data_IF_868940488264
#
_entry.id   IF_868940488264
#
_cell.length_a   1.000
_cell.length_b   1.000
_cell.length_c   1.000
_cell.angle_alpha   90.00
_cell.angle_beta   90.00
_cell.angle_gamma   90.00
#
_symmetry.space_group_name_H-M   'P 1'
#
loop_
_entity.id
_entity.type
_entity.pdbx_description
1 polymer ?
#
# COMPACT_ATOMS: atom_id res chain seq x y z
N UNK A 1 4.57 6.47 10.81
CA UNK A 1 3.39 6.25 10.27
C UNK A 1 2.57 5.01 11.17
N UNK A 2 1.10 5.56 11.73
CA UNK A 2 0.25 4.33 12.00
C UNK A 2 -0.28 3.34 11.80
N UNK A 3 0.59 2.55 10.52
CA UNK A 3 0.38 1.53 9.62
C UNK A 3 0.37 0.26 10.09
N UNK A 4 -0.37 -0.53 10.06
CA UNK A 4 -0.50 -2.26 9.68
C UNK A 4 0.73 -2.32 8.44
N UNK A 5 2.01 -3.48 8.65
CA UNK A 5 2.64 -3.43 7.30
C UNK A 5 1.98 -4.59 6.64
N UNK A 6 1.18 -4.73 6.99
CA UNK A 6 0.33 -5.78 6.29
C UNK A 6 -0.24 -5.20 5.26
N UNK A 7 -1.03 -3.86 5.55
CA UNK A 7 -1.72 -2.73 5.07
C UNK A 7 -0.67 -2.12 3.61
N UNK A 8 0.81 -1.72 4.47
CA UNK A 8 1.56 -1.17 3.44
C UNK A 8 2.25 -2.36 2.49
N UNK A 9 1.61 -3.46 2.55
CA UNK A 9 2.57 -4.87 1.83
C UNK A 9 1.76 -4.68 0.85
N UNK A 10 0.53 -5.18 1.11
CA UNK A 10 -0.89 -5.11 -0.10
C UNK A 10 -1.01 -4.23 -1.19
N UNK A 11 -1.06 -2.39 -0.34
CA UNK A 11 -1.18 -2.10 -1.72
C UNK A 11 0.67 -1.39 -2.44
N UNK A 12 1.22 -1.77 -1.65
CA UNK A 12 2.81 -2.21 -3.04
C UNK A 12 2.19 -2.92 -3.67
N UNK A 13 2.05 -4.54 -3.32
CA UNK A 13 2.37 -5.71 -4.18
C UNK A 13 0.97 -5.12 -4.87
N UNK A 14 -0.07 -4.72 -4.71
CA UNK A 14 -1.25 -4.32 -5.70
C UNK A 14 -0.84 -3.25 -6.82
N UNK A 15 -0.20 -2.15 -6.36
CA UNK A 15 0.13 -1.41 -7.42
C UNK A 15 1.17 -1.59 -8.52
N UNK A 16 2.37 -2.32 -7.56
CA UNK A 16 3.68 -2.80 -8.70
C UNK A 16 3.28 -4.11 -9.15
N UNK A 17 1.66 -4.58 -9.01
CA UNK A 17 1.11 -5.96 -9.91
C UNK A 17 2.08 -7.09 -9.60
N UNK A 18 2.37 -7.61 -8.34
CA UNK A 18 3.25 -8.44 -8.07
C UNK A 18 3.02 -9.36 -6.83
N UNK A 19 3.40 -10.58 -6.80
CA UNK A 19 3.55 -11.33 -5.28
C UNK A 19 4.55 -10.98 -4.56
N UNK A 20 4.38 -11.33 -3.21
CA UNK A 20 5.74 -10.68 -2.18
C UNK A 20 4.74 -11.42 -1.08
N UNK A 21 6.14 -11.28 0.21
CA UNK A 21 5.81 -11.81 1.52
C UNK A 21 6.49 -10.99 2.17
N UNK A 22 6.12 -10.40 3.53
CA UNK A 22 6.71 -10.03 5.23
C UNK A 22 7.62 -11.31 5.40
N UNK A 23 8.72 -10.97 5.33
CA UNK A 23 10.24 -12.45 6.56
C UNK A 23 9.89 -11.99 8.02
N UNK A 24 10.45 -12.66 8.46
CA UNK A 24 10.34 -12.54 9.84
C UNK A 24 11.13 -11.68 10.86
N UNK A 25 11.86 -11.07 9.60
CA UNK A 25 12.30 -9.39 10.28
C UNK A 25 11.37 -8.40 9.47
N UNK A 26 10.21 -8.79 9.06
CA UNK A 26 9.25 -7.59 8.64
C UNK A 26 10.21 -7.03 7.43
N UNK A 27 10.62 -7.60 6.38
CA UNK A 27 11.41 -6.73 5.43
C UNK A 27 10.55 -7.88 4.37
N UNK A 28 10.01 -6.46 3.05
CA UNK A 28 9.19 -7.13 1.97
C UNK A 28 10.01 -7.84 1.03
N UNK A 29 10.21 -8.80 1.13
CA UNK A 29 10.44 -9.76 -0.34
C UNK A 29 9.38 -10.05 -1.54
N UNK A 30 9.52 -9.04 -2.53
CA UNK A 30 8.73 -9.05 -3.77
C UNK A 30 9.51 -9.64 -5.19
N UNK A 31 8.59 -10.31 -5.50
CA UNK A 31 9.34 -11.05 -6.78
C UNK A 31 9.17 -10.48 -7.97
N UNK A 32 10.30 -9.93 -8.33
CA UNK A 32 10.70 -9.07 -9.91
C UNK A 32 12.28 -8.21 -9.17
N UNK A 33 12.05 -7.81 -10.39
CA UNK A 33 13.39 -6.48 -10.71
C UNK A 33 12.75 -4.65 -10.76
N UNK A 34 13.03 -4.65 -9.89
CA UNK A 34 12.17 -3.28 -10.04
C UNK A 34 13.26 -1.77 -9.76
N UNK A 35 13.08 -0.40 -10.26
CA UNK A 35 13.99 0.29 -10.59
C UNK A 35 13.49 1.16 -8.68
N UNK A 36 14.46 1.52 -8.35
CA UNK A 36 13.77 1.96 -6.63
C UNK A 36 13.08 3.56 -7.19
N UNK A 37 13.35 4.13 -8.09
CA UNK A 37 12.17 5.31 -8.74
C UNK A 37 10.64 5.22 -8.63
N UNK A 38 10.58 3.88 -8.92
CA UNK A 38 9.01 3.46 -9.26
C UNK A 38 8.42 2.92 -8.36
N UNK A 39 9.90 2.54 -6.88
CA UNK A 39 9.04 2.26 -5.66
C UNK A 39 9.01 3.71 -4.70
N UNK A 40 9.57 4.28 -4.96
CA UNK A 40 9.51 5.53 -4.51
C UNK A 40 7.84 6.71 -4.91
N UNK A 41 7.79 6.70 -5.73
CA UNK A 41 6.52 6.99 -6.50
C UNK A 41 5.47 5.91 -6.19
N UNK A 42 5.31 5.22 -5.83
CA UNK A 42 4.12 3.93 -5.43
C UNK A 42 4.63 4.74 -3.88
N UNK A 43 4.73 4.50 -3.23
CA UNK A 43 5.30 4.92 -1.92
C UNK A 43 4.45 6.40 -1.67
N UNK A 44 4.99 7.63 -2.33
CA UNK A 44 4.83 8.78 -1.94
C UNK A 44 3.05 8.77 -2.27
N UNK A 45 2.42 7.78 -3.23
CA UNK A 45 0.85 7.69 -3.43
C UNK A 45 0.27 7.02 -2.00
N UNK A 46 0.96 6.03 -1.58
CA UNK A 46 0.64 5.40 -0.72
C UNK A 46 0.31 6.76 0.74
N UNK A 47 1.62 7.47 1.03
CA UNK A 47 1.25 8.27 1.92
C UNK A 47 0.70 9.60 1.40
N UNK A 48 0.50 9.81 0.90
CA UNK A 48 -0.73 10.95 0.30
C UNK A 48 -2.52 10.70 -0.03
N UNK A 49 -2.35 9.06 0.19
CA UNK A 49 -4.05 8.68 0.04
C UNK A 49 -4.29 8.38 1.73
N UNK A 50 -3.64 7.17 1.77
CA UNK A 50 -3.67 6.81 3.43
C UNK A 50 -2.63 7.56 4.27
N UNK A 51 -2.10 8.23 4.25
CA UNK A 51 -1.18 8.56 5.86
C UNK A 51 -1.55 9.95 5.89
N UNK A 52 -1.36 11.07 4.89
CA UNK A 52 -1.58 12.43 5.06
C UNK A 52 -3.40 12.90 5.08
N UNK A 53 -3.32 14.01 6.09
CA UNK A 53 -4.78 14.62 6.25
C UNK A 53 -5.00 15.52 5.29
N UNK A 54 -6.43 15.49 4.27
CA UNK A 54 -6.36 16.47 3.34
C UNK A 54 -6.57 17.44 3.70
N UNK A 55 -6.68 18.07 5.23
CA UNK A 55 -7.24 19.28 5.47
C UNK A 55 -5.55 20.07 6.07
N UNK A 56 -4.62 19.52 7.22
CA UNK A 56 -3.99 19.63 7.65
C UNK A 56 -2.83 19.20 7.36
N UNK A 57 -2.33 18.65 6.38
CA UNK A 57 -1.45 17.61 6.01
C UNK A 57 -0.48 17.14 6.87
N UNK A 58 -0.61 17.13 7.61
CA UNK A 58 -0.70 15.93 9.33
C UNK A 58 -0.20 14.74 9.03
N UNK A 59 0.92 14.22 9.24
CA UNK A 59 1.00 12.89 8.78
C UNK A 59 0.22 11.85 10.06
N UNK A 60 -0.48 12.30 10.85
CA UNK A 60 -0.53 12.01 12.54
C UNK A 60 -2.24 11.94 12.26
N UNK A 61 -2.17 10.54 11.46
CA UNK A 61 -3.79 9.90 11.32
C UNK A 61 -3.54 8.40 11.56
N UNK A 62 -5.18 8.06 12.40
CA UNK A 62 -5.23 6.46 12.53
C UNK A 62 -5.84 6.07 11.36
N UNK A 63 -5.73 4.91 10.71
CA UNK A 63 -6.38 3.91 9.73
C UNK A 63 -7.35 3.13 10.68
N UNK A 64 -8.76 3.21 10.54
CA UNK A 64 -9.93 1.95 10.87
C UNK A 64 -10.25 1.31 9.95
N UNK A 65 -10.84 -0.28 10.19
CA UNK A 65 -11.60 -0.70 9.50
C UNK A 65 -12.95 -1.12 9.96
N UNK A 66 -13.77 -0.39 9.29
CA UNK A 66 -15.19 -0.44 10.05
C UNK A 66 -15.73 -1.36 8.56
N UNK A 67 -16.23 -2.49 8.89
CA UNK A 67 -17.21 -3.41 8.11
C UNK A 67 -16.10 -3.53 6.49
N UNK A 68 -16.06 -3.22 5.44
CA UNK A 68 -15.83 -3.12 4.08
C UNK A 68 -15.14 -1.87 3.61
N UNK A 69 -15.39 -0.91 4.76
CA UNK A 69 -14.70 0.48 4.58
C UNK A 69 -12.93 0.90 5.38
N UNK A 70 -12.47 1.25 4.66
CA UNK A 70 -11.60 2.17 5.19
C UNK A 70 -11.83 3.14 5.66
N UNK A 71 -11.81 3.95 7.30
CA UNK A 71 -11.94 5.35 7.20
C UNK A 71 -10.54 5.89 8.29
N UNK A 72 -9.71 7.24 7.88
CA UNK A 72 -8.88 7.54 7.96
C UNK A 72 -9.58 8.80 8.89
N UNK A 73 -8.66 8.68 10.20
CA UNK A 73 -8.63 9.82 10.77
C UNK A 73 -7.75 10.70 11.32
N UNK A 74 -7.86 12.04 11.33
CA UNK A 74 -7.27 12.31 12.19
C UNK A 74 -6.62 13.69 13.22
N UNK A 75 -5.45 12.88 13.99
CA UNK A 75 -5.82 13.22 15.57
C UNK A 75 -5.46 14.97 15.35
N UNK A 76 -4.63 15.50 14.88
CA UNK A 76 -4.29 17.02 15.01
C UNK A 76 -5.81 17.54 15.01
N UNK A 77 -6.63 17.65 13.90
CA UNK A 77 -7.62 18.51 13.37
C UNK A 77 -9.10 17.75 13.56
N UNK A 78 -8.68 16.29 14.18
CA UNK A 78 -10.24 15.63 13.99
C UNK A 78 -10.97 15.38 13.09
N UNK A 79 -10.61 15.64 11.58
CA UNK A 79 -11.23 15.20 10.29
C UNK A 79 -11.33 13.90 9.94
N UNK A 80 -12.20 13.53 9.32
CA UNK A 80 -11.90 11.99 9.44
C UNK A 80 -12.53 11.86 8.01
N UNK A 81 -12.34 11.06 7.25
CA UNK A 81 -12.61 10.44 5.99
C UNK A 81 -12.56 8.89 5.53
N UNK A 82 -13.46 8.47 4.44
CA UNK A 82 -13.35 7.47 3.95
C UNK A 82 -12.74 7.46 3.26
N UNK A 83 -11.79 6.23 2.73
CA UNK A 83 -10.77 5.99 1.78
C UNK A 83 -11.08 4.66 1.26
N UNK A 84 -10.85 4.23 -0.34
CA UNK A 84 -11.01 2.93 -0.85
C UNK A 84 -10.20 2.13 -0.25
N UNK A 85 -11.00 0.53 -0.39
CA UNK A 85 -10.19 0.11 -0.21
C UNK A 85 -8.92 -0.49 -1.25
N UNK A 86 -7.96 -1.44 -0.86
CA UNK A 86 -7.21 -1.47 -1.53
C UNK A 86 -7.57 -2.50 -2.80
N UNK A 87 -7.96 -2.33 -3.77
CA UNK A 87 -8.18 -3.04 -5.05
C UNK A 87 -7.26 -3.36 -5.43
N UNK A 88 -6.97 -4.68 -5.51
CA UNK A 88 -5.66 -5.39 -6.30
C UNK A 88 -6.58 -5.19 -7.67
N UNK A 89 -5.46 -4.21 -8.75
CA UNK A 89 -6.22 -4.32 -10.16
C UNK A 89 -5.82 -5.39 -10.52
N UNK A 90 -6.48 -5.97 -11.79
CA UNK A 90 -5.96 -7.45 -12.75
C UNK A 90 -4.93 -7.44 -13.02
N UNK A 91 -4.31 -8.45 -12.41
CA UNK A 91 -2.72 -8.67 -12.99
C UNK A 91 -2.48 -9.88 -14.25
N UNK A 92 -2.67 -9.24 -15.06
CA UNK A 92 -2.48 -10.51 -16.18
C UNK A 92 -1.70 -11.20 -15.63
N UNK A 93 -1.40 -12.44 -15.35
CA UNK A 93 -0.65 -13.41 -15.58
C UNK A 93 -0.21 -14.55 -16.53
N UNK A 94 0.83 -13.31 -17.40
CA UNK A 94 1.70 -13.84 -18.58
C UNK A 94 2.43 -14.94 -17.71
N UNK A 95 1.82 -15.71 -18.39
CA UNK A 95 2.68 -17.24 -18.06
C UNK A 95 3.89 -17.20 -18.35
N UNK A 96 4.58 -17.32 -17.69
CA UNK A 96 6.21 -17.61 -17.64
C UNK A 96 6.83 -18.67 -18.78
N UNK A 97 7.32 -18.04 -19.81
CA UNK A 97 7.67 -19.09 -21.00
C UNK A 97 8.62 -20.27 -20.38
N UNK A 98 7.96 -20.73 -19.89
CA UNK A 98 9.52 -22.55 -20.22
C UNK A 98 10.33 -22.27 -21.13
N UNK A 99 11.87 -21.71 -20.89
CA UNK A 99 12.92 -21.86 -21.25
C UNK A 99 13.25 -23.71 -21.42
N UNK A 100 12.34 -24.32 -22.21
CA UNK A 100 12.72 -25.97 -22.19
C UNK A 100 14.05 -25.87 -22.64
N UNK A 101 14.98 -27.14 -22.17
CA UNK A 101 16.17 -27.72 -22.37
C UNK A 101 16.39 -28.12 -24.15
#
# INVERSE_FOLDING_TARGET
MHRQPEHVMTFLLAEMGTSGSLDGQQRLVVKGRFAPKNFEGILRRYINEYVICNGCKSPDTILSKENRLFFLRCEKCGSGRSVAPIKAGFVARVGRRKAGT
#
